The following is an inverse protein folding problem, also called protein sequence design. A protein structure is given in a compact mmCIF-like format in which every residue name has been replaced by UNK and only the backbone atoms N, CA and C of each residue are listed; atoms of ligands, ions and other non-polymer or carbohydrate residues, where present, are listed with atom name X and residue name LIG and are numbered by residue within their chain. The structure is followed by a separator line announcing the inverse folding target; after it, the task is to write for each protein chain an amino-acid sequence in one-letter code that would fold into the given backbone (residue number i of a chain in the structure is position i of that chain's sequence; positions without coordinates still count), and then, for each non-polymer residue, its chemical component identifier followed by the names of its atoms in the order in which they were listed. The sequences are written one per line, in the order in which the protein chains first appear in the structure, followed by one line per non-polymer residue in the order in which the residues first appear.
data_IF_083334683096
#
_entry.id   IF_083334683096
#
_cell.length_a   1.000
_cell.length_b   1.000
_cell.length_c   1.000
_cell.angle_alpha   90.00
_cell.angle_beta   90.00
_cell.angle_gamma   90.00
#
_symmetry.space_group_name_H-M   'P 1'
#
loop_
_entity.id
_entity.type
_entity.pdbx_description
1 polymer ?
#
# COMPACT_ATOMS: atom_id res chain seq x y z
N UNK A 1 80.39 46.95 23.15
CA UNK A 1 81.98 47.10 23.05
C UNK A 1 81.80 47.50 21.65
N UNK A 2 82.95 48.35 21.26
CA UNK A 2 82.89 49.10 20.23
C UNK A 2 84.00 48.22 19.86
N UNK A 3 84.25 47.57 18.40
CA UNK A 3 85.43 46.69 17.68
C UNK A 3 86.93 47.67 18.12
N UNK A 4 87.86 46.72 18.88
CA UNK A 4 89.12 47.25 18.70
C UNK A 4 89.56 47.76 17.74
N UNK A 5 90.03 48.60 17.94
CA UNK A 5 90.77 49.30 16.61
C UNK A 5 92.00 48.38 16.06
N UNK A 6 92.48 47.39 16.51
CA UNK A 6 93.28 46.39 15.73
C UNK A 6 92.07 45.60 15.15
N UNK A 7 91.07 45.21 15.81
CA UNK A 7 90.11 44.36 15.10
C UNK A 7 89.48 44.83 13.96
N UNK A 8 89.09 46.42 13.76
CA UNK A 8 88.50 47.38 12.58
C UNK A 8 89.95 47.42 11.60
N UNK A 9 91.41 47.62 11.73
CA UNK A 9 91.91 47.77 10.80
C UNK A 9 92.51 46.30 10.01
N UNK A 10 92.52 45.26 10.90
CA UNK A 10 92.25 43.56 10.46
C UNK A 10 90.71 43.44 9.15
N UNK A 11 89.70 44.17 10.14
CA UNK A 11 88.51 44.30 8.82
C UNK A 11 88.75 44.79 7.31
N UNK A 12 89.36 46.06 7.71
CA UNK A 12 89.87 47.04 6.36
C UNK A 12 90.59 46.79 5.32
N UNK A 13 91.84 45.72 5.78
CA UNK A 13 92.51 44.90 5.02
C UNK A 13 91.96 44.18 4.07
N UNK A 14 91.22 43.02 4.84
CA UNK A 14 90.26 42.34 4.71
C UNK A 14 89.08 42.55 3.51
N UNK A 15 88.30 43.88 3.87
CA UNK A 15 87.88 44.39 2.77
C UNK A 15 88.59 44.80 1.24
N UNK A 16 89.72 45.31 1.62
CA UNK A 16 90.64 46.24 0.30
C UNK A 16 90.42 45.10 -0.79
N UNK A 17 91.16 43.89 0.04
CA UNK A 17 91.97 42.41 -0.62
C UNK A 17 90.59 41.91 -1.41
N UNK A 18 88.94 42.21 -0.55
CA UNK A 18 87.73 41.15 -1.40
C UNK A 18 87.80 42.41 -2.48
N UNK A 19 87.70 43.58 -2.55
CA UNK A 19 87.80 44.21 -3.54
C UNK A 19 88.55 44.37 -4.50
N UNK A 20 89.73 44.23 -4.19
CA UNK A 20 90.70 43.92 -5.36
C UNK A 20 90.35 42.37 -6.49
N UNK A 21 89.82 41.37 -4.96
CA UNK A 21 89.93 39.87 -5.98
C UNK A 21 88.41 39.83 -6.95
N UNK A 22 87.43 40.97 -6.32
CA UNK A 22 86.45 40.72 -7.20
C UNK A 22 86.33 41.81 -8.44
N UNK A 23 87.57 42.93 -8.51
CA UNK A 23 87.67 43.31 -9.61
C UNK A 23 88.82 42.33 -10.78
N UNK A 24 88.97 41.71 -10.22
CA UNK A 24 89.50 40.51 -11.08
C UNK A 24 89.31 39.30 -11.72
N UNK A 25 88.20 39.35 -10.38
CA UNK A 25 87.20 37.85 -10.52
C UNK A 25 86.31 38.52 -12.00
N UNK A 26 85.89 39.79 -12.00
CA UNK A 26 85.29 40.54 -13.10
C UNK A 26 85.84 40.34 -14.45
N UNK A 27 86.85 40.71 -14.87
CA UNK A 27 87.89 40.66 -16.10
C UNK A 27 87.40 39.26 -16.02
N UNK A 28 88.07 38.32 -15.16
CA UNK A 28 88.05 36.93 -15.48
C UNK A 28 86.91 36.25 -15.88
N UNK A 29 85.91 36.61 -14.98
CA UNK A 29 84.55 35.64 -15.67
C UNK A 29 83.99 36.50 -16.63
N UNK A 30 84.60 37.26 -17.43
CA UNK A 30 84.75 37.81 -19.33
C UNK A 30 85.50 37.16 -20.07
N UNK A 31 86.28 36.32 -19.49
CA UNK A 31 87.39 35.37 -20.77
C UNK A 31 86.53 34.01 -20.79
N UNK A 32 87.29 34.16 -22.22
CA UNK A 32 86.92 32.44 -22.34
C UNK A 32 87.69 31.76 -21.95
N UNK A 33 87.23 29.88 -21.55
CA UNK A 33 87.42 28.60 -20.86
C UNK A 33 88.82 28.39 -22.12
N UNK A 34 88.57 29.09 -23.12
CA UNK A 34 90.32 29.06 -23.87
C UNK A 34 90.71 29.94 -25.01
N UNK A 35 91.76 30.08 -24.03
CA UNK A 35 92.93 31.52 -25.26
C UNK A 35 92.84 31.39 -26.05
N UNK A 36 93.13 29.53 -26.67
CA UNK A 36 94.00 29.06 -27.75
C UNK A 36 93.44 29.82 -29.20
N UNK A 37 92.33 30.38 -29.52
CA UNK A 37 92.11 30.58 -30.50
C UNK A 37 92.77 32.43 -30.94
N UNK A 38 93.25 32.54 -29.81
CA UNK A 38 93.81 33.89 -29.91
C UNK A 38 94.92 34.03 -30.63
N UNK A 39 95.67 33.19 -30.51
CA UNK A 39 97.04 33.15 -31.03
C UNK A 39 96.61 32.22 -32.64
N UNK A 40 95.25 31.72 -32.96
CA UNK A 40 95.31 31.06 -34.24
C UNK A 40 95.48 32.32 -35.47
N UNK A 41 96.31 32.34 -36.22
CA UNK A 41 95.96 33.30 -37.88
C UNK A 41 94.94 33.19 -38.19
N UNK A 42 94.58 31.92 -38.67
CA UNK A 42 93.58 31.28 -39.33
C UNK A 42 92.04 31.73 -38.72
N UNK A 43 91.50 31.80 -37.31
CA UNK A 43 90.64 32.53 -36.95
C UNK A 43 90.21 33.93 -37.12
N UNK A 44 91.78 34.78 -36.31
CA UNK A 44 92.01 36.18 -36.82
C UNK A 44 91.59 36.42 -38.41
N UNK A 45 92.18 35.82 -39.72
CA UNK A 45 91.56 36.05 -40.42
C UNK A 45 90.37 36.07 -40.66
N UNK A 46 89.45 35.37 -40.44
CA UNK A 46 88.25 34.66 -40.35
C UNK A 46 87.82 36.03 -39.89
N UNK A 47 87.80 36.10 -38.76
CA UNK A 47 87.51 37.56 -38.18
C UNK A 47 87.61 38.50 -38.83
N UNK A 48 88.76 39.23 -39.26
CA UNK A 48 88.93 40.19 -40.43
C UNK A 48 88.49 40.57 -41.91
N UNK A 49 88.02 38.95 -42.37
CA UNK A 49 86.85 38.85 -43.28
C UNK A 49 85.50 39.18 -42.63
N UNK A 50 85.02 38.86 -41.69
CA UNK A 50 84.04 39.16 -41.36
C UNK A 50 83.53 40.15 -41.62
N UNK A 51 84.56 41.16 -40.67
CA UNK A 51 84.32 42.62 -40.27
C UNK A 51 84.88 43.65 -41.25
N UNK A 52 85.49 42.91 -42.86
CA UNK A 52 85.72 43.71 -43.93
C UNK A 52 84.61 43.60 -44.74
N UNK A 53 83.88 42.55 -44.58
CA UNK A 53 82.95 41.77 -46.02
C UNK A 53 81.56 42.74 -45.18
N UNK A 54 81.26 43.25 -44.14
CA UNK A 54 80.21 43.97 -44.14
C UNK A 54 79.02 43.43 -43.85
N UNK A 55 79.34 42.09 -43.97
CA UNK A 55 77.73 40.89 -43.59
C UNK A 55 77.79 41.01 -41.98
N UNK A 56 77.25 42.29 -41.67
CA UNK A 56 76.34 42.39 -40.57
C UNK A 56 74.55 42.00 -40.91
N UNK A 57 74.92 40.71 -40.71
CA UNK A 57 73.87 39.40 -41.10
C UNK A 57 73.42 38.20 -41.46
N UNK A 58 73.18 37.40 -40.52
CA UNK A 58 72.23 36.69 -41.17
C UNK A 58 72.56 34.93 -41.23
N UNK A 59 74.31 34.34 -40.55
CA UNK A 59 73.84 33.25 -40.26
C UNK A 59 75.07 32.75 -38.75
N UNK A 60 74.50 33.16 -37.85
CA UNK A 60 74.41 32.90 -36.50
C UNK A 60 74.61 31.10 -36.10
N UNK A 61 74.56 30.60 -37.18
CA UNK A 61 74.22 28.61 -36.81
C UNK A 61 75.18 27.96 -36.99
N UNK A 62 76.13 28.49 -37.59
CA UNK A 62 77.95 27.60 -38.00
C UNK A 62 78.49 28.93 -37.95
N UNK A 63 78.54 30.04 -36.95
CA UNK A 63 79.57 30.27 -36.89
C UNK A 63 80.92 29.84 -35.54
N UNK A 64 81.62 29.15 -36.15
CA UNK A 64 82.81 28.40 -34.84
C UNK A 64 83.35 29.35 -33.51
N UNK A 65 83.13 28.43 -33.07
CA UNK A 65 83.33 29.22 -31.58
C UNK A 65 84.75 29.41 -31.29
N UNK A 66 85.70 29.12 -31.93
CA UNK A 66 86.84 29.68 -32.37
C UNK A 66 86.69 31.35 -32.92
N UNK A 67 86.34 31.33 -33.92
CA UNK A 67 86.16 32.36 -34.49
C UNK A 67 85.75 33.38 -33.36
N UNK A 68 84.12 33.57 -32.89
CA UNK A 68 83.59 34.17 -31.79
C UNK A 68 84.18 34.36 -30.75
N UNK A 69 85.46 33.59 -30.34
CA UNK A 69 86.49 33.68 -29.10
C UNK A 69 87.76 34.81 -29.58
N UNK A 70 88.12 34.91 -30.74
CA UNK A 70 89.16 35.34 -31.54
C UNK A 70 88.43 36.56 -31.59
N UNK A 71 87.18 37.36 -31.64
CA UNK A 71 86.68 38.58 -31.63
C UNK A 71 86.73 39.43 -30.92
N UNK A 72 86.96 38.61 -29.64
CA UNK A 72 87.08 39.08 -28.29
C UNK A 72 88.18 39.71 -27.95
N UNK A 73 89.33 39.22 -28.50
CA UNK A 73 90.85 39.98 -28.46
C UNK A 73 91.07 40.96 -29.67
N UNK A 74 90.57 40.90 -30.97
CA UNK A 74 90.78 41.54 -31.80
C UNK A 74 90.89 43.22 -31.92
N UNK A 75 89.29 43.38 -31.21
CA UNK A 75 89.63 44.80 -30.93
C UNK A 75 90.85 45.61 -30.02
N UNK A 76 91.37 44.47 -29.18
CA UNK A 76 92.66 45.14 -28.09
C UNK A 76 93.49 44.66 -29.34
N UNK A 77 93.95 43.75 -29.94
CA UNK A 77 95.32 43.05 -30.92
C UNK A 77 95.29 44.51 -32.17
N UNK A 78 94.74 44.94 -32.81
CA UNK A 78 93.95 46.05 -33.27
C UNK A 78 94.77 47.31 -32.97
N UNK A 79 94.62 47.31 -31.85
CA UNK A 79 95.48 48.64 -30.92
C UNK A 79 97.25 48.77 -31.09
N UNK A 80 97.77 47.42 -31.28
CA UNK A 80 98.90 46.90 -31.24
C UNK A 80 99.84 46.56 -32.26
N UNK A 81 98.97 46.80 -33.53
CA UNK A 81 98.96 46.37 -34.47
C UNK A 81 98.50 45.79 -35.32
N UNK A 82 98.76 44.61 -36.55
CA UNK A 82 98.42 43.98 -37.87
C UNK A 82 97.79 43.08 -36.30
N UNK A 83 96.25 42.98 -36.51
CA UNK A 83 95.68 41.67 -35.46
C UNK A 83 95.54 40.87 -36.48
N UNK A 84 96.13 40.14 -37.36
CA UNK A 84 96.36 39.36 -38.46
C UNK A 84 97.74 38.93 -37.64
N UNK A 85 98.45 39.32 -37.61
CA UNK A 85 99.92 39.48 -37.47
C UNK A 85 100.68 38.57 -36.16
N UNK A 86 100.57 37.35 -35.65
CA UNK A 86 100.79 36.70 -34.60
C UNK A 86 102.37 36.89 -33.93
N UNK A 87 103.19 37.08 -34.92
CA UNK A 87 104.61 37.07 -34.85
C UNK A 87 104.91 38.76 -34.59
N UNK A 88 104.16 39.76 -35.23
CA UNK A 88 104.47 40.97 -35.13
C UNK A 88 103.58 42.15 -34.14
N UNK A 89 102.34 41.43 -33.45
CA UNK A 89 101.89 42.01 -32.61
C UNK A 89 102.01 41.36 -31.15
N UNK A 90 102.53 42.74 -30.20
CA UNK A 90 102.86 42.48 -28.81
C UNK A 90 101.85 41.84 -28.05
N UNK A 91 100.55 41.93 -28.02
CA UNK A 91 99.45 41.43 -27.35
C UNK A 91 99.41 40.28 -27.64
N UNK A 92 99.25 39.28 -29.01
CA UNK A 92 99.29 38.11 -29.61
C UNK A 92 100.76 37.33 -29.02
N UNK A 93 101.74 37.91 -29.34
CA UNK A 93 102.89 37.52 -28.84
C UNK A 93 102.84 36.65 -27.44
N UNK A 94 102.10 37.56 -26.30
CA UNK A 94 101.84 37.35 -24.87
C UNK A 94 101.00 36.45 -24.77
N UNK A 95 100.02 36.29 -25.54
CA UNK A 95 98.99 35.37 -25.48
C UNK A 95 99.46 34.08 -25.93
N UNK A 96 100.27 33.83 -27.12
CA UNK A 96 101.25 32.68 -27.72
C UNK A 96 101.99 32.09 -26.76
N UNK A 97 102.90 33.04 -26.03
CA UNK A 97 103.60 32.43 -24.88
C UNK A 97 102.97 31.88 -23.59
N UNK A 98 101.66 32.34 -23.34
CA UNK A 98 101.39 32.33 -22.41
C UNK A 98 100.41 30.52 -22.49
N UNK A 99 99.67 31.01 -24.23
CA UNK A 99 98.78 29.48 -24.12
C UNK A 99 100.06 28.19 -24.49
N UNK A 100 101.24 28.57 -25.49
CA UNK A 100 102.22 27.37 -24.99
C UNK A 100 103.01 27.33 -23.90
N UNK A 101 102.88 27.84 -22.88
CA UNK A 101 103.17 27.64 -21.63
C UNK A 101 102.06 27.04 -20.78
N UNK A 102 100.82 27.27 -20.85
CA UNK A 102 100.00 26.28 -20.48
C UNK A 102 99.96 25.14 -21.03
N UNK A 103 100.13 24.86 -22.09
CA UNK A 103 99.74 23.64 -23.26
C UNK A 103 101.17 22.67 -22.40
N UNK A 104 102.25 23.48 -22.53
CA UNK A 104 103.90 22.59 -21.96
C UNK A 104 103.41 21.96 -20.02
N UNK A 105 102.48 23.50 -19.33
CA UNK A 105 102.25 22.45 -17.76
C UNK A 105 101.15 21.46 -18.21
N UNK A 106 100.44 21.22 -18.86
CA UNK A 106 99.44 20.52 -19.06
C UNK A 106 99.55 19.24 -19.14
N UNK A 107 100.71 19.36 -19.99
CA UNK A 107 101.55 18.28 -21.04
C UNK A 107 102.61 17.76 -19.62
N UNK A 108 102.99 18.64 -18.77
CA UNK A 108 103.98 17.78 -17.96
C UNK A 108 103.05 17.05 -16.74
N UNK A 109 101.57 18.10 -16.65
CA UNK A 109 100.47 17.38 -15.56
C UNK A 109 100.24 16.39 -16.25
N UNK A 110 99.99 16.01 -17.35
CA UNK A 110 99.57 14.96 -17.61
C UNK A 110 100.89 13.69 -17.91
N UNK A 111 101.54 14.11 -18.62
CA UNK A 111 102.97 12.59 -18.83
C UNK A 111 103.48 12.61 -17.65
N UNK A 112 104.23 13.33 -16.99
CA UNK A 112 104.50 13.25 -15.39
C UNK A 112 103.96 12.86 -14.70
N UNK A 113 102.79 13.84 -14.27
CA UNK A 113 102.21 13.85 -13.17
C UNK A 113 102.13 14.83 -12.09
N UNK A 114 103.33 15.68 -12.38
CA UNK A 114 103.95 16.56 -11.87
C UNK A 114 104.54 17.69 -12.91
N UNK A 115 104.09 19.29 -12.46
CA UNK A 115 104.70 20.53 -12.74
C UNK A 115 105.48 20.92 -11.49
N UNK A 116 106.85 22.12 -12.41
CA UNK A 116 107.51 22.71 -11.07
C UNK A 116 106.94 24.27 -10.73
N UNK A 117 107.52 24.13 -9.06
CA UNK A 117 106.61 25.48 -8.77
C UNK A 117 106.96 26.94 -9.68
N UNK A 118 108.60 26.85 -10.74
CA UNK A 118 108.84 27.62 -11.32
C UNK A 118 108.07 27.75 -12.43
N UNK A 119 107.04 27.12 -12.82
CA UNK A 119 106.65 26.80 -14.16
C UNK A 119 105.32 27.44 -13.43
N UNK A 120 104.57 26.85 -12.79
CA UNK A 120 103.15 27.57 -12.38
C UNK A 120 104.07 28.82 -11.35
N UNK A 121 104.49 29.66 -11.13
CA UNK A 121 104.66 31.19 -11.02
C UNK A 121 105.22 31.61 -11.65
N UNK A 122 106.14 31.34 -13.19
CA UNK A 122 105.72 31.44 -14.56
C UNK A 122 104.76 31.74 -14.89
N UNK A 123 104.02 31.14 -15.19
CA UNK A 123 102.27 31.23 -15.45
C UNK A 123 101.26 31.38 -15.09
N UNK A 124 101.44 31.71 -13.35
CA UNK A 124 100.72 33.62 -12.80
C UNK A 124 101.51 34.87 -12.93
N UNK A 125 102.37 35.05 -13.43
CA UNK A 125 103.06 36.03 -13.71
C UNK A 125 102.79 36.44 -14.68
N UNK A 126 102.76 35.36 -15.90
CA UNK A 126 102.33 35.60 -17.42
C UNK A 126 100.66 36.12 -17.68
N UNK A 127 99.93 35.26 -16.59
CA UNK A 127 98.46 35.59 -16.49
C UNK A 127 98.33 36.57 -15.93
N UNK A 128 98.84 37.45 -14.85
CA UNK A 128 98.29 38.56 -14.28
C UNK A 128 98.83 39.41 -15.35
N UNK A 129 100.14 39.57 -15.93
CA UNK A 129 100.26 40.56 -17.12
C UNK A 129 99.45 40.51 -18.76
N UNK A 130 98.99 39.71 -18.29
CA UNK A 130 97.78 39.80 -19.21
C UNK A 130 96.37 39.94 -19.01
N UNK A 131 96.30 40.27 -17.89
CA UNK A 131 95.07 40.84 -17.06
C UNK A 131 95.04 42.20 -16.75
N UNK A 132 96.47 42.65 -16.79
CA UNK A 132 97.15 44.08 -16.65
C UNK A 132 96.59 44.33 -17.67
N UNK A 133 97.33 44.14 -19.16
CA UNK A 133 97.78 44.48 -20.13
C UNK A 133 95.84 44.42 -20.99
N UNK A 134 94.88 43.44 -20.20
CA UNK A 134 93.54 43.51 -21.32
C UNK A 134 92.89 44.71 -20.03
N UNK A 135 93.34 44.72 -18.94
CA UNK A 135 92.57 46.14 -18.59
C UNK A 135 92.98 47.21 -18.82
N UNK A 136 94.25 47.38 -18.99
CA UNK A 136 95.21 49.13 -19.46
C UNK A 136 94.25 49.17 -20.97
N UNK A 137 94.13 47.88 -21.55
CA UNK A 137 93.09 48.23 -23.21
C UNK A 137 91.58 48.37 -22.63
N UNK A 138 90.81 48.15 -21.73
CA UNK A 138 89.32 48.21 -21.58
C UNK A 138 88.82 47.09 -21.92
N UNK A 139 89.12 46.04 -21.62
CA UNK A 139 88.49 44.63 -22.09
C UNK A 139 87.51 44.58 -21.86
N UNK A 140 87.09 45.01 -20.44
CA UNK A 140 85.83 44.62 -19.82
C UNK A 140 84.55 45.49 -20.18
N UNK A 141 85.07 47.28 -21.10
CA UNK A 141 83.92 47.35 -21.38
C UNK A 141 83.65 47.09 -23.36
N UNK A 142 85.06 46.45 -23.82
CA UNK A 142 84.87 46.15 -25.02
C UNK A 142 83.88 45.09 -24.90
N UNK A 143 84.48 44.11 -24.17
CA UNK A 143 83.63 42.91 -24.38
C UNK A 143 81.68 42.87 -23.84
N UNK A 144 81.90 44.05 -23.03
CA UNK A 144 80.18 44.07 -22.52
C UNK A 144 79.73 44.75 -23.93
N UNK A 145 80.25 45.51 -24.63
CA UNK A 145 79.44 46.20 -25.82
C UNK A 145 79.96 45.63 -26.90
N UNK A 146 80.50 44.49 -27.03
CA UNK A 146 79.90 43.80 -27.71
C UNK A 146 78.96 42.80 -27.73
N UNK A 147 78.54 41.96 -26.26
CA UNK A 147 77.54 41.23 -25.88
C UNK A 147 76.54 42.30 -25.75
N UNK A 148 76.06 43.61 -25.90
CA UNK A 148 75.22 44.80 -25.97
C UNK A 148 74.34 44.52 -27.50
N UNK A 149 75.71 45.02 -28.01
CA UNK A 149 75.41 44.52 -29.79
C UNK A 149 74.92 43.82 -30.01
N UNK A 150 75.23 42.67 -29.58
CA UNK A 150 74.14 41.60 -30.10
C UNK A 150 72.82 41.24 -29.45
N UNK A 151 73.03 41.69 -28.00
CA UNK A 151 72.15 41.66 -27.32
C UNK A 151 70.45 41.80 -27.93
N UNK A 152 71.90 43.10 -28.80
CA UNK A 152 71.06 43.92 -28.96
C UNK A 152 69.89 43.82 -30.71
N UNK A 153 70.69 43.33 -31.15
CA UNK A 153 70.23 42.34 -32.66
C UNK A 153 69.49 41.62 -32.71
N UNK A 154 69.76 40.57 -31.43
CA UNK A 154 68.36 39.21 -31.27
C UNK A 154 67.73 39.74 -30.28
N UNK A 155 66.79 40.03 -31.22
CA UNK A 155 65.01 40.49 -30.18
C UNK A 155 64.41 39.44 -30.11
N UNK A 156 64.89 37.92 -30.24
CA UNK A 156 64.37 36.73 -29.53
C UNK A 156 65.57 35.83 -29.09
N UNK A 157 64.56 35.60 -27.59
CA UNK A 157 65.33 34.84 -26.62
C UNK A 157 66.65 33.83 -27.35
N UNK A 158 67.64 33.98 -27.04
CA UNK A 158 68.71 32.68 -26.59
C UNK A 158 69.85 33.39 -25.52
N UNK A 159 70.07 32.17 -24.03
CA UNK A 159 71.48 33.51 -23.38
C UNK A 159 72.43 33.64 -23.97
N UNK A 160 72.85 34.65 -23.90
CA UNK A 160 74.11 35.48 -24.73
C UNK A 160 74.93 34.37 -25.28
N UNK A 161 75.02 34.46 -26.35
CA UNK A 161 76.00 33.56 -27.02
C UNK A 161 76.87 33.38 -26.45
N UNK A 162 77.97 34.19 -25.99
CA UNK A 162 79.05 33.74 -24.98
C UNK A 162 79.13 33.26 -23.24
N UNK A 163 77.67 33.09 -23.06
CA UNK A 163 77.61 32.59 -22.23
C UNK A 163 78.42 31.01 -21.89
N UNK A 164 77.95 30.26 -23.10
CA UNK A 164 78.83 28.71 -23.23
C UNK A 164 80.39 28.85 -22.68
N UNK A 165 80.69 29.87 -23.16
CA UNK A 165 81.81 30.13 -23.81
C UNK A 165 82.89 30.26 -22.64
N UNK A 166 82.40 31.04 -21.37
CA UNK A 166 82.52 31.61 -20.26
C UNK A 166 82.74 30.36 -19.02
N UNK A 167 83.60 30.27 -17.91
CA UNK A 167 83.27 29.31 -16.95
C UNK A 167 82.14 30.32 -15.95
N UNK A 168 80.88 29.11 -15.30
CA UNK A 168 79.87 29.56 -14.67
C UNK A 168 80.57 29.53 -13.83
N UNK A 169 81.42 28.62 -13.69
CA UNK A 169 82.08 28.85 -11.57
C UNK A 169 82.72 29.92 -11.47
N UNK A 170 83.72 30.27 -12.24
CA UNK A 170 84.03 31.60 -12.20
C UNK A 170 83.34 32.61 -11.38
N UNK A 171 81.74 32.84 -11.99
CA UNK A 171 80.97 34.06 -12.15
C UNK A 171 80.36 33.37 -10.19
N UNK A 172 80.20 32.56 -10.24
CA UNK A 172 79.46 31.92 -9.01
C UNK A 172 80.31 32.51 -8.09
N UNK A 173 82.23 31.92 -8.49
CA UNK A 173 83.13 32.44 -7.33
C UNK A 173 82.88 33.96 -7.03
N UNK A 174 82.86 35.06 -8.01
CA UNK A 174 82.55 36.24 -8.19
C UNK A 174 81.50 36.84 -7.43
N UNK A 175 80.34 36.03 -7.01
CA UNK A 175 79.05 36.39 -6.35
C UNK A 175 79.35 35.78 -5.10
N UNK A 176 80.00 34.73 -4.77
CA UNK A 176 80.16 34.57 -3.54
C UNK A 176 81.34 35.38 -2.81
N UNK A 177 82.25 35.98 -3.32
CA UNK A 177 83.06 36.75 -3.29
C UNK A 177 82.47 38.34 -2.82
N UNK A 178 81.30 39.15 -3.88
CA UNK A 178 80.64 40.06 -3.72
C UNK A 178 79.69 39.65 -2.42
N UNK A 179 78.98 38.82 -1.71
CA UNK A 179 78.24 38.34 -1.20
C UNK A 179 78.86 38.52 0.28
N UNK A 180 80.33 37.67 0.07
CA UNK A 180 81.28 38.19 1.33
C UNK A 180 81.72 39.01 1.90
N UNK A 181 82.23 40.22 0.64
CA UNK A 181 82.55 41.57 0.74
C UNK A 181 80.99 42.71 1.53
N UNK A 182 79.62 41.87 0.95
CA UNK A 182 78.74 42.54 1.45
C UNK A 182 78.43 42.71 3.22
N UNK A 183 78.67 41.22 3.38
CA UNK A 183 78.45 40.50 4.81
C UNK A 183 79.96 41.20 5.53
N UNK A 184 81.25 41.40 5.24
CA UNK A 184 82.59 42.01 5.42
C UNK A 184 81.71 43.68 5.57
N UNK A 185 81.08 43.98 5.03
CA UNK A 185 80.81 45.19 4.91
C UNK A 185 79.59 45.69 5.92
N UNK A 186 78.76 44.81 6.01
CA UNK A 186 77.72 44.60 7.33
C UNK A 186 78.10 44.13 8.28
N UNK A 187 78.85 43.70 8.41
CA UNK A 187 79.82 42.93 9.81
C UNK A 187 80.52 44.38 10.66
N UNK A 188 81.24 45.03 9.65
CA UNK A 188 82.08 46.34 9.66
C UNK A 188 81.12 47.45 10.63
N UNK A 189 79.87 47.48 10.38
CA UNK A 189 79.03 48.69 10.58
C UNK A 189 78.33 48.15 12.22
N UNK A 190 78.18 46.98 12.33
CA UNK A 190 77.26 46.28 13.06
C UNK A 190 77.78 46.57 14.72
N UNK A 191 76.98 46.55 15.41
CA UNK A 191 77.68 46.90 16.99
C UNK A 191 77.08 45.38 17.85
N UNK A 192 78.01 45.40 18.67
CA UNK A 192 77.40 44.36 19.86
C UNK A 192 76.10 44.31 20.03
N UNK A 193 75.64 45.86 20.66
CA UNK A 193 73.91 45.45 20.99
C UNK A 193 72.80 45.25 20.00
N UNK A 194 73.06 45.60 18.55
CA UNK A 194 72.54 45.22 17.69
C UNK A 194 72.90 43.74 17.43
N UNK A 195 73.91 43.16 17.53
CA UNK A 195 74.21 41.42 17.28
C UNK A 195 73.70 40.67 18.18
N UNK A 196 73.34 41.01 19.84
CA UNK A 196 72.57 40.85 20.60
C UNK A 196 71.33 40.92 20.62
N UNK A 197 70.74 42.09 19.72
CA UNK A 197 69.27 41.97 19.72
C UNK A 197 68.69 41.17 18.39
N UNK A 198 69.60 40.86 17.73
CA UNK A 198 69.58 40.10 16.07
C UNK A 198 68.99 38.82 16.46
N UNK A 199 70.48 38.67 17.59
CA UNK A 199 70.52 37.21 18.06
C UNK A 199 69.11 36.40 18.89
N UNK A 200 68.06 37.46 20.27
CA UNK A 200 67.14 37.24 20.72
C UNK A 200 66.09 37.17 19.35
N UNK A 201 66.05 37.91 18.35
CA UNK A 201 64.89 37.68 17.59
C UNK A 201 64.88 36.62 16.98
N UNK A 202 66.22 36.39 16.17
CA UNK A 202 66.15 35.06 15.70
C UNK A 202 65.84 33.75 16.96
N UNK A 203 66.29 34.05 17.70
CA UNK A 203 66.24 32.99 18.58
C UNK A 203 64.21 33.05 18.65
N UNK A 204 63.98 33.90 19.32
CA UNK A 204 62.52 34.01 19.57
C UNK A 204 61.66 33.36 18.15
N UNK A 205 61.96 33.34 17.24
CA UNK A 205 61.86 33.14 15.73
C UNK A 205 61.36 31.42 15.63
N UNK A 206 62.90 31.03 15.77
CA UNK A 206 63.33 30.20 15.70
C UNK A 206 62.41 28.61 16.98
N UNK A 207 62.20 29.65 18.05
CA UNK A 207 61.29 28.65 19.02
C UNK A 207 59.96 28.87 18.11
N UNK A 208 59.37 30.14 18.09
CA UNK A 208 58.02 29.81 17.25
C UNK A 208 57.78 28.98 16.55
N UNK A 209 59.03 28.98 15.51
CA UNK A 209 58.57 27.82 14.07
C UNK A 209 58.84 26.54 15.16
N UNK A 210 59.51 26.67 16.25
CA UNK A 210 59.44 24.60 16.65
C UNK A 210 58.13 24.43 17.69
N UNK A 211 57.67 26.07 18.11
CA UNK A 211 56.21 25.40 18.58
C UNK A 211 55.18 25.15 17.73
N UNK A 212 55.22 26.00 16.98
CA UNK A 212 54.04 25.60 15.47
C UNK A 212 54.00 24.58 14.81
N UNK A 213 55.34 23.88 14.84
CA UNK A 213 55.56 22.45 13.99
C UNK A 213 55.22 21.36 14.87
N UNK A 214 55.26 21.96 16.10
CA UNK A 214 54.99 20.47 17.16
C UNK A 214 53.40 20.55 17.23
N UNK A 215 52.85 22.08 17.31
CA UNK A 215 51.39 22.33 17.41
C UNK A 215 50.54 21.51 15.91
N UNK A 216 51.55 21.67 14.74
CA UNK A 216 50.67 20.59 13.67
C UNK A 216 51.02 19.24 13.32
N UNK A 217 51.87 18.81 14.43
CA UNK A 217 52.24 17.63 14.65
C UNK A 217 50.91 16.96 15.39
N UNK A 218 50.67 17.84 16.14
CA UNK A 218 49.85 17.44 17.35
C UNK A 218 48.36 17.62 16.60
N UNK A 219 48.01 18.15 15.85
CA UNK A 219 46.61 18.19 14.95
C UNK A 219 46.73 17.39 14.55
N UNK A 220 47.40 16.98 13.37
CA UNK A 220 47.64 15.78 12.31
C UNK A 220 47.44 14.26 13.02
N UNK A 221 47.91 14.09 14.53
CA UNK A 221 47.83 12.92 15.12
C UNK A 221 46.19 13.09 15.57
N UNK A 222 45.92 13.87 15.93
CA UNK A 222 44.43 14.23 16.73
C UNK A 222 43.27 13.97 15.00
N UNK A 223 43.53 14.68 14.28
CA UNK A 223 42.81 14.31 12.84
C UNK A 223 43.14 12.77 12.61
N UNK A 224 44.17 12.26 12.59
CA UNK A 224 43.86 10.79 12.22
C UNK A 224 43.72 10.04 12.97
N UNK A 225 43.65 10.18 14.80
CA UNK A 225 43.10 9.06 15.73
C UNK A 225 41.40 9.66 15.52
N UNK A 226 40.60 10.28 15.03
CA UNK A 226 39.36 11.02 14.37
C UNK A 226 39.40 10.99 13.65
N UNK A 227 39.58 10.56 12.28
CA UNK A 227 39.15 10.17 11.40
C UNK A 227 39.44 8.13 11.55
N UNK A 228 39.80 7.52 12.05
CA UNK A 228 39.48 6.11 12.56
C UNK A 228 38.66 5.79 13.12
N UNK A 229 38.68 6.76 14.35
CA UNK A 229 37.23 7.01 14.82
C UNK A 229 35.77 6.94 14.13
N UNK A 230 36.08 7.51 13.41
CA UNK A 230 35.09 7.68 12.72
C UNK A 230 34.42 6.81 11.49
N UNK A 231 35.42 6.30 10.80
CA UNK A 231 35.55 4.93 9.78
C UNK A 231 35.16 3.71 11.01
N UNK A 232 35.55 3.69 12.09
CA UNK A 232 35.39 2.86 12.67
C UNK A 232 33.82 2.79 13.33
N UNK A 233 33.24 3.91 13.62
CA UNK A 233 31.52 4.65 13.64
C UNK A 233 30.78 4.04 12.85
N UNK A 234 31.50 4.39 11.19
CA UNK A 234 30.24 4.35 9.79
C UNK A 234 30.36 2.51 9.64
N UNK A 235 31.47 2.20 9.87
CA UNK A 235 31.15 0.81 9.76
C UNK A 235 30.61 -0.29 10.69
N UNK A 236 30.35 0.26 11.52
CA UNK A 236 29.06 -0.06 12.91
C UNK A 236 27.87 0.70 12.12
N UNK A 237 27.96 1.39 11.98
CA UNK A 237 26.49 1.90 11.17
C UNK A 237 26.52 0.98 10.18
N UNK A 238 27.04 0.66 9.07
CA UNK A 238 26.53 -0.05 8.18
C UNK A 238 26.40 -1.48 8.42
N UNK A 239 27.30 -2.29 9.92
CA UNK A 239 26.52 -2.91 10.04
C UNK A 239 25.40 -3.87 10.71
N UNK A 240 25.01 -2.58 11.40
CA UNK A 240 23.52 -2.49 11.83
C UNK A 240 22.55 -2.16 11.27
N UNK A 241 22.48 -0.93 10.18
CA UNK A 241 22.01 -0.95 8.52
C UNK A 241 21.69 -2.83 8.23
N UNK A 242 22.50 -3.21 7.56
CA UNK A 242 22.39 -4.61 6.82
C UNK A 242 21.77 -5.24 7.83
N UNK A 243 21.88 -5.19 9.36
CA UNK A 243 20.88 -6.32 10.06
C UNK A 243 19.87 -5.65 10.22
N UNK A 244 19.20 -4.40 10.40
CA UNK A 244 17.81 -3.96 10.09
C UNK A 244 17.23 -4.31 8.50
N UNK A 245 17.52 -4.67 7.69
CA UNK A 245 17.58 -4.48 6.36
C UNK A 245 17.15 -6.38 6.67
N UNK A 246 17.85 -6.62 7.04
CA UNK A 246 17.54 -8.04 7.35
C UNK A 246 16.62 -9.04 8.37
N UNK A 247 16.05 -7.55 9.09
CA UNK A 247 15.23 -7.93 9.61
C UNK A 247 13.99 -7.73 9.56
N UNK A 248 13.73 -6.76 8.50
CA UNK A 248 12.70 -6.19 7.54
C UNK A 248 12.18 -6.94 6.80
N UNK A 249 13.05 -7.64 6.00
CA UNK A 249 12.75 -8.55 4.63
C UNK A 249 12.54 -9.87 5.81
N UNK A 250 13.10 -10.22 6.90
CA UNK A 250 12.35 -11.57 7.86
C UNK A 250 10.83 -10.64 8.07
N UNK A 251 10.76 -10.25 8.52
CA UNK A 251 9.05 -9.64 8.83
C UNK A 251 8.72 -9.52 7.77
N UNK A 252 8.93 -9.09 6.48
CA UNK A 252 7.84 -9.13 5.41
C UNK A 252 7.69 -10.69 5.08
N UNK A 253 8.38 -11.59 4.84
CA UNK A 253 8.46 -12.58 4.76
C UNK A 253 7.23 -13.84 5.96
N UNK A 254 7.47 -13.50 6.84
CA UNK A 254 7.12 -13.69 7.92
C UNK A 254 5.17 -13.36 7.54
N UNK A 255 5.12 -11.91 7.59
CA UNK A 255 4.28 -11.38 7.58
C UNK A 255 2.98 -11.86 5.92
N UNK A 256 3.78 -12.25 4.84
CA UNK A 256 3.25 -12.65 4.00
C UNK A 256 3.05 -14.23 3.62
N UNK A 257 3.71 -14.77 4.65
CA UNK A 257 3.34 -16.42 5.17
C UNK A 257 1.94 -16.17 6.06
N UNK A 258 1.87 -15.44 6.97
CA UNK A 258 0.94 -15.46 7.71
C UNK A 258 -0.87 -14.96 6.87
N UNK A 259 -0.49 -14.01 6.29
CA UNK A 259 -1.49 -13.60 5.01
C UNK A 259 -1.92 -14.54 4.04
N UNK A 260 -1.07 -15.61 3.75
CA UNK A 260 -1.68 -16.67 3.15
C UNK A 260 -1.93 -17.98 3.60
N UNK A 261 -1.41 -17.96 5.11
CA UNK A 261 -2.48 -18.85 5.95
C UNK A 261 -3.54 -18.73 5.99
N UNK A 262 -3.52 -16.87 6.86
CA UNK A 262 -5.15 -16.27 7.16
C UNK A 262 -6.04 -16.50 5.60
N UNK A 263 -5.66 -16.50 4.68
CA UNK A 263 -6.81 -16.17 3.36
C UNK A 263 -6.46 -17.98 3.23
N UNK A 264 -6.55 -18.78 3.04
CA UNK A 264 -6.67 -20.26 3.07
C UNK A 264 -7.93 -20.39 4.13
N UNK A 265 -7.05 -20.13 5.12
CA UNK A 265 -8.45 -20.80 6.59
C UNK A 265 -9.69 -19.89 6.53
N UNK A 266 -9.58 -18.55 5.48
CA UNK A 266 -10.97 -17.69 5.79
C UNK A 266 -11.47 -18.29 4.65
N UNK A 267 -11.12 -18.53 3.59
CA UNK A 267 -11.79 -19.11 2.18
C UNK A 267 -12.17 -20.79 2.95
N UNK A 268 -11.68 -21.68 3.45
CA UNK A 268 -11.85 -23.21 3.98
C UNK A 268 -13.70 -22.31 5.23
N UNK A 269 -13.78 -21.75 5.92
CA UNK A 269 -14.69 -21.04 6.35
C UNK A 269 -15.66 -20.67 6.11
N UNK A 270 -15.18 -19.97 4.83
CA UNK A 270 -16.59 -19.29 3.70
C UNK A 270 -16.63 -20.45 3.15
N UNK A 271 -16.10 -21.53 2.55
CA UNK A 271 -16.70 -23.28 1.88
C UNK A 271 -17.99 -23.45 3.16
N UNK A 272 -16.82 -23.98 4.50
CA UNK A 272 -17.67 -24.80 5.25
C UNK A 272 -18.97 -24.01 5.37
N UNK A 273 -19.19 -22.92 5.75
CA UNK A 273 -20.52 -21.47 5.97
C UNK A 273 -21.21 -22.02 4.80
N UNK A 274 -20.77 -21.80 3.48
CA UNK A 274 -22.16 -22.43 2.50
C UNK A 274 -22.21 -23.81 2.43
N UNK A 275 -21.58 -24.59 2.95
CA UNK A 275 -22.01 -25.70 2.64
C UNK A 275 -23.23 -26.38 4.05
N UNK A 276 -23.19 -25.33 5.11
CA UNK A 276 -23.90 -25.45 6.00
C UNK A 276 -25.35 -24.99 5.67
N UNK A 277 -25.05 -23.50 5.06
CA UNK A 277 -26.25 -22.95 4.72
C UNK A 277 -27.07 -23.28 3.23
N UNK A 278 -26.56 -24.25 2.91
CA UNK A 278 -26.79 -24.92 1.73
C UNK A 278 -27.98 -26.05 2.61
N UNK A 279 -27.01 -26.91 3.40
CA UNK A 279 -27.94 -27.84 4.28
C UNK A 279 -29.02 -27.42 4.98
N UNK A 280 -29.14 -25.94 5.82
CA UNK A 280 -30.11 -25.45 6.44
C UNK A 280 -30.76 -25.64 5.36
N UNK A 281 -30.65 -25.08 4.46
CA UNK A 281 -31.71 -24.81 3.48
C UNK A 281 -32.79 -25.63 2.73
N UNK A 282 -31.91 -26.41 2.98
CA UNK A 282 -32.53 -28.34 2.19
C UNK A 282 -33.31 -28.48 3.43
N UNK A 283 -32.79 -28.56 4.74
CA UNK A 283 -33.80 -29.03 5.86
C UNK A 283 -35.00 -28.12 5.95
N UNK A 284 -34.91 -26.59 6.06
CA UNK A 284 -35.81 -26.39 5.78
C UNK A 284 -37.24 -26.15 4.74
N UNK A 285 -36.80 -27.12 3.86
CA UNK A 285 -37.38 -27.22 2.84
C UNK A 285 -37.86 -28.50 2.60
N UNK A 286 -37.18 -29.96 3.25
CA UNK A 286 -37.94 -30.53 3.70
C UNK A 286 -39.38 -30.18 4.70
N UNK A 287 -38.86 -29.73 5.87
CA UNK A 287 -39.76 -29.29 6.52
C UNK A 287 -41.11 -28.47 6.14
N UNK A 288 -40.70 -27.94 5.31
CA UNK A 288 -41.55 -26.82 4.77
C UNK A 288 -42.78 -27.52 3.66
N UNK A 289 -42.31 -28.92 2.87
CA UNK A 289 -43.12 -29.09 2.12
C UNK A 289 -43.91 -30.64 3.25
N UNK A 290 -43.38 -30.92 4.13
CA UNK A 290 -44.12 -31.74 5.33
C UNK A 290 -45.11 -31.05 5.97
N UNK A 291 -44.85 -29.47 6.37
CA UNK A 291 -45.78 -29.13 6.82
C UNK A 291 -46.93 -28.57 5.68
N UNK A 292 -46.97 -28.64 4.52
CA UNK A 292 -47.60 -28.15 3.43
C UNK A 292 -48.52 -29.34 3.30
N UNK A 293 -47.68 -30.85 3.51
CA UNK A 293 -48.64 -32.11 3.17
C UNK A 293 -49.37 -32.08 4.78
N UNK A 294 -48.90 -32.01 5.88
CA UNK A 294 -49.39 -31.78 6.86
C UNK A 294 -51.11 -31.35 7.09
N UNK A 295 -50.79 -29.62 6.40
CA UNK A 295 -51.61 -29.30 6.25
C UNK A 295 -52.79 -29.26 5.54
N UNK A 296 -52.25 -29.82 3.79
CA UNK A 296 -53.89 -30.27 3.61
C UNK A 296 -54.18 -31.64 3.73
N UNK A 297 -53.46 -32.36 4.31
CA UNK A 297 -54.45 -33.72 5.26
C UNK A 297 -55.40 -32.90 6.25
N UNK A 298 -54.85 -32.47 7.16
CA UNK A 298 -56.34 -31.74 8.11
C UNK A 298 -56.92 -31.01 7.24
N UNK A 299 -57.02 -30.01 6.02
CA UNK A 299 -57.80 -29.65 5.23
C UNK A 299 -58.97 -30.20 4.78
N UNK A 300 -58.28 -31.79 4.11
CA UNK A 300 -59.22 -32.65 4.14
C UNK A 300 -59.77 -33.11 5.19
N UNK A 301 -59.40 -33.61 5.75
CA UNK A 301 -60.34 -34.34 7.31
C UNK A 301 -61.27 -33.15 7.60
N UNK A 302 -60.99 -31.75 7.66
CA UNK A 302 -61.99 -30.70 8.34
C UNK A 302 -63.47 -30.81 7.00
N UNK A 303 -62.83 -31.07 5.75
CA UNK A 303 -63.95 -30.66 4.75
C UNK A 303 -64.71 -32.03 4.73
N UNK A 304 -63.97 -33.33 4.78
CA UNK A 304 -64.83 -34.26 5.37
C UNK A 304 -65.67 -34.71 6.42
N UNK A 305 -65.54 -34.02 8.04
CA UNK A 305 -66.10 -34.04 8.79
C UNK A 305 -66.78 -32.82 8.80
N UNK A 306 -66.80 -31.79 8.10
CA UNK A 306 -67.80 -30.67 7.87
C UNK A 306 -68.96 -31.08 6.79
N UNK A 307 -68.61 -32.06 5.87
CA UNK A 307 -69.42 -32.77 5.00
C UNK A 307 -70.52 -33.17 5.85
N UNK A 308 -69.91 -34.29 6.49
CA UNK A 308 -70.62 -35.64 7.59
C UNK A 308 -71.16 -34.86 8.35
N UNK A 309 -70.95 -34.17 9.43
CA UNK A 309 -72.04 -33.01 10.32
C UNK A 309 -73.43 -32.24 9.20
N UNK A 310 -72.80 -32.04 7.82
CA UNK A 310 -74.00 -31.01 6.84
C UNK A 310 -75.38 -32.02 6.74
N UNK A 311 -74.25 -33.51 6.24
CA UNK A 311 -75.44 -34.45 5.51
C UNK A 311 -76.47 -35.26 7.10
N UNK A 312 -75.53 -35.41 8.00
CA UNK A 312 -76.48 -35.51 9.04
C UNK A 312 -77.27 -34.69 9.95
N UNK A 313 -76.85 -33.47 9.77
CA UNK A 313 -78.37 -32.69 10.21
C UNK A 313 -79.00 -32.33 9.49
N UNK A 314 -78.98 -32.43 8.23
CA UNK A 314 -79.94 -32.61 6.93
C UNK A 314 -80.88 -33.84 7.04
N UNK A 315 -80.33 -35.17 7.22
CA UNK A 315 -81.21 -36.07 7.81
C UNK A 315 -81.89 -35.91 9.29
N UNK A 316 -81.13 -35.69 10.23
CA UNK A 316 -82.17 -35.26 11.75
C UNK A 316 -83.19 -34.04 11.22
N UNK A 317 -83.15 -33.07 10.29
CA UNK A 317 -83.85 -31.95 10.14
C UNK A 317 -85.21 -32.35 8.86
N UNK A 318 -84.70 -33.82 8.18
CA UNK A 318 -85.81 -34.40 7.38
C UNK A 318 -86.48 -35.35 8.40
N UNK A 319 -85.87 -35.72 9.53
CA UNK A 319 -86.52 -36.43 10.43
C UNK A 319 -87.71 -36.02 11.38
N UNK A 320 -87.17 -34.80 11.61
CA UNK A 320 -88.05 -34.06 12.74
C UNK A 320 -89.31 -33.65 12.20
N UNK A 321 -88.91 -32.65 10.89
CA UNK A 321 -90.20 -32.41 9.64
C UNK A 321 -90.64 -33.53 8.46
N UNK A 322 -90.66 -34.79 9.39
CA UNK A 322 -91.57 -36.17 8.81
C UNK A 322 -92.08 -36.19 9.90
N UNK A 323 -91.33 -36.36 11.36
CA UNK A 323 -92.57 -36.69 12.46
C UNK A 323 -93.48 -35.11 12.90
N UNK A 324 -93.16 -34.28 11.89
CA UNK A 324 -94.31 -33.47 12.36
C UNK A 324 -95.46 -33.20 12.00
N UNK A 325 -94.70 -33.58 10.82
CA UNK A 325 -95.76 -33.91 9.48
C UNK A 325 -96.81 -34.77 10.30
N UNK A 326 -96.42 -36.28 10.35
CA UNK A 326 -96.97 -37.13 11.18
C UNK A 326 -97.91 -37.01 12.27
N UNK A 327 -97.73 -36.17 13.14
CA UNK A 327 -98.73 -35.50 14.12
C UNK A 327 -99.67 -34.69 13.75
N UNK A 328 -99.55 -34.10 12.72
CA UNK A 328 -100.01 -33.20 12.11
C UNK A 328 -101.33 -33.67 11.66
N UNK A 329 -100.82 -34.84 10.53
CA UNK A 329 -102.20 -35.85 9.99
C UNK A 329 -102.78 -36.06 11.29
N UNK A 330 -102.27 -37.03 12.34
CA UNK A 330 -102.88 -37.57 13.25
C UNK A 330 -104.02 -37.27 13.86
N UNK A 331 -102.96 -35.74 14.48
CA UNK A 331 -104.13 -34.52 15.22
C UNK A 331 -105.25 -34.63 14.34
N UNK A 332 -104.97 -34.07 13.11
CA UNK A 332 -106.55 -34.10 11.98
C UNK A 332 -107.53 -35.11 12.00
N UNK A 333 -106.42 -36.10 12.04
CA UNK A 333 -107.73 -37.61 11.99
C UNK A 333 -108.38 -37.78 13.00
N UNK A 334 -107.73 -37.62 14.16
CA UNK A 334 -108.38 -37.41 15.54
C UNK A 334 -109.49 -36.57 15.53
N UNK A 335 -109.14 -35.22 15.18
CA UNK A 335 -110.37 -34.21 15.73
C UNK A 335 -111.34 -34.72 14.17
N UNK A 336 -111.25 -35.09 13.07
CA UNK A 336 -112.21 -35.74 12.39
C UNK A 336 -112.83 -36.67 13.02
N UNK A 337 -112.57 -38.09 13.53
CA UNK A 337 -112.97 -38.83 14.32
C UNK A 337 -113.78 -38.33 15.37
N UNK A 338 -113.43 -37.43 16.08
CA UNK A 338 -114.12 -36.37 17.35
C UNK A 338 -115.50 -35.98 16.66
N UNK A 339 -115.16 -35.30 15.52
CA UNK A 339 -116.18 -34.75 14.85
C UNK A 339 -117.78 -35.71 14.75
N UNK A 340 -116.90 -36.99 14.39
CA UNK A 340 -117.93 -38.01 14.00
C UNK A 340 -118.52 -38.87 14.96
N UNK A 341 -118.04 -38.82 15.85
CA UNK A 341 -118.44 -39.22 17.09
C UNK A 341 -119.70 -38.47 17.67
N UNK A 342 -119.08 -37.33 17.51
CA UNK A 342 -120.38 -36.12 18.29
C UNK A 342 -121.14 -36.62 17.37
N UNK A 343 -121.39 -36.20 15.76
CA UNK A 343 -122.76 -36.80 15.19
C UNK A 343 -123.38 -37.66 15.45
N UNK A 344 -122.64 -39.06 15.60
CA UNK A 344 -123.45 -39.96 16.13
C UNK A 344 -124.36 -40.42 17.16
N UNK A 345 -123.66 -39.42 18.28
CA UNK A 345 -124.06 -39.43 19.48
C UNK A 345 -125.56 -37.91 19.15
N UNK A 346 -124.96 -37.23 18.72
CA UNK A 346 -126.61 -36.23 18.22
C UNK A 346 -127.80 -37.26 17.76
N UNK A 347 -127.49 -37.90 16.12
CA UNK A 347 -128.32 -39.04 15.88
C UNK A 347 -128.67 -39.82 16.95
N UNK A 348 -127.72 -40.64 17.80
CA UNK A 348 -128.34 -41.58 18.91
C UNK A 348 -129.06 -40.98 19.54
N UNK A 349 -129.06 -39.76 19.79
CA UNK A 349 -129.83 -38.73 21.17
C UNK A 349 -131.40 -38.44 20.00
N UNK A 350 -131.38 -38.40 18.89
CA UNK A 350 -132.42 -38.14 18.46
C UNK A 350 -133.45 -39.56 18.11
N UNK A 351 -132.57 -40.41 18.00
CA UNK A 351 -133.41 -41.75 17.48
C UNK A 351 -134.19 -42.05 18.70
N UNK A 352 -133.11 -41.87 20.13
CA UNK A 352 -134.21 -42.08 21.55
C UNK A 352 -135.07 -40.87 21.42
N UNK A 353 -135.32 -40.41 21.31
CA UNK A 353 -136.23 -39.09 21.56
C UNK A 353 -137.83 -39.66 20.32
N UNK A 354 -137.33 -40.26 19.19
CA UNK A 354 -137.94 -41.22 18.29
C UNK A 354 -138.91 -42.31 19.10
N UNK A 355 -138.14 -42.93 20.01
CA UNK A 355 -138.37 -44.03 20.04
C UNK A 355 -139.39 -43.95 21.55
N UNK A 356 -138.82 -42.87 22.41
CA UNK A 356 -139.81 -42.44 23.64
C UNK A 356 -141.23 -42.11 22.67
N UNK A 357 -141.46 -41.19 21.68
CA UNK A 357 -142.62 -41.18 21.44
C UNK A 357 -143.39 -41.89 20.53
N UNK A 358 -142.84 -42.95 19.76
CA UNK A 358 -143.41 -44.22 19.71
C UNK A 358 -143.87 -45.46 20.41
N UNK A 359 -142.80 -45.09 22.01
CA UNK A 359 -143.92 -45.59 23.20
C UNK A 359 -144.57 -45.21 23.98
N UNK A 360 -144.72 -43.84 23.63
CA UNK A 360 -145.68 -42.94 23.92
C UNK A 360 -147.20 -43.32 23.28
N UNK A 361 -146.34 -43.76 21.73
CA UNK A 361 -147.90 -43.80 20.95
C UNK A 361 -148.77 -45.27 21.51
N UNK A 362 -147.48 -46.38 21.32
CA UNK A 362 -148.23 -47.99 21.90
C UNK A 362 -148.80 -47.81 23.54
N UNK A 363 -148.49 -47.10 23.66
CA UNK A 363 -149.05 -46.90 25.68
C UNK A 363 -150.50 -45.94 25.06
N UNK A 364 -150.75 -45.91 24.46
CA UNK A 364 -151.51 -45.09 23.84
C UNK A 364 -153.01 -46.43 23.51
N UNK A 365 -152.22 -46.93 22.20
CA UNK A 365 -152.84 -48.00 21.37
C UNK A 365 -153.18 -49.24 22.52
N UNK A 366 -151.82 -49.48 23.78
CA UNK A 366 -152.62 -50.26 24.82
C UNK A 366 -153.34 -50.10 25.77
N UNK A 367 -153.76 -49.20 25.89
CA UNK A 367 -154.77 -48.43 26.79
C UNK A 367 -156.23 -48.42 26.03
N UNK A 368 -156.12 -48.50 24.87
CA UNK A 368 -157.55 -48.45 23.95
C UNK A 368 -157.96 -49.99 23.87
N UNK A 369 -156.73 -50.93 23.72
CA UNK A 369 -157.21 -52.24 23.24
C UNK A 369 -157.58 -52.63 24.74
N UNK A 370 -157.19 -52.51 25.69
CA UNK A 370 -157.43 -52.94 26.88
C UNK A 370 -159.21 -52.43 27.63
N UNK A 371 -159.66 -51.51 26.92
CA UNK A 371 -160.94 -50.66 27.07
C UNK A 371 -161.57 -51.38 26.24
N UNK A 372 -161.36 -52.13 24.77
CA UNK A 372 -161.92 -52.54 24.11
C UNK A 372 -162.30 -54.18 24.37
N UNK A 373 -161.56 -54.83 25.04
CA UNK A 373 -161.68 -56.29 25.61
C UNK A 373 -162.39 -55.88 26.76
N UNK A 374 -162.70 -54.89 27.54
CA UNK A 374 -163.34 -55.10 28.71
C UNK A 374 -164.92 -54.54 27.88
N UNK A 375 -165.07 -54.15 27.50
CA UNK A 375 -166.43 -54.00 26.12
C UNK A 375 -166.71 -55.64 25.19
N UNK A 376 -166.08 -56.36 24.86
CA UNK A 376 -166.13 -57.19 24.92
C UNK A 376 -166.76 -58.35 25.77
N UNK A 377 -166.28 -58.02 26.82
CA UNK A 377 -166.60 -58.92 27.73
C UNK A 377 -167.73 -58.75 28.56
N UNK A 378 -168.12 -57.41 28.22
CA UNK A 378 -169.51 -56.75 28.45
C UNK A 378 -170.73 -57.60 27.66
N UNK A 379 -170.58 -57.69 26.41
CA UNK A 379 -171.10 -58.05 25.40
C UNK A 379 -171.60 -59.52 25.61
N UNK A 380 -170.45 -60.54 25.45
CA UNK A 380 -170.45 -62.17 25.81
C UNK A 380 -171.59 -62.12 26.92
N UNK A 381 -171.42 -61.13 28.19
CA UNK A 381 -172.26 -61.52 29.55
C UNK A 381 -173.31 -61.63 29.37
N UNK A 382 -174.05 -60.26 28.25
CA UNK A 382 -175.56 -59.83 27.88
C UNK A 382 -176.10 -61.06 26.46
N UNK A 383 -174.92 -62.01 26.10
CA UNK A 383 -175.47 -63.02 24.76
C UNK A 383 -176.04 -64.10 25.75
N UNK A 384 -175.21 -63.86 27.23
CA UNK A 384 -175.33 -65.35 28.21
C UNK A 384 -176.51 -65.54 28.74
N UNK A 385 -177.29 -64.36 29.38
CA UNK A 385 -178.30 -63.50 29.93
C UNK A 385 -179.65 -63.94 28.85
N UNK A 386 -179.03 -63.40 27.68
CA UNK A 386 -180.11 -63.94 27.08
C UNK A 386 -181.03 -65.00 26.14
N UNK A 387 -179.61 -66.18 26.22
CA UNK A 387 -180.24 -67.27 25.63
C UNK A 387 -180.39 -67.55 26.80
N UNK A 388 -180.20 -67.69 27.85
CA UNK A 388 -181.26 -68.20 29.65
C UNK A 388 -182.98 -67.60 29.38
N UNK A 389 -183.13 -66.65 28.94
CA UNK A 389 -184.53 -66.09 28.69
C UNK A 389 -185.28 -66.72 27.62
N UNK A 390 -184.68 -66.81 26.54
CA UNK A 390 -185.20 -67.70 25.31
C UNK A 390 -185.30 -69.27 26.22
N UNK A 391 -184.60 -70.15 26.71
CA UNK A 391 -184.71 -71.60 26.98
C UNK A 391 -186.08 -71.57 27.96
N UNK A 392 -186.23 -70.63 28.80
CA UNK A 392 -187.40 -70.39 29.06
C UNK A 392 -188.64 -70.03 28.91
N UNK A 393 -188.90 -69.53 28.21
CA UNK A 393 -189.78 -69.30 27.44
C UNK A 393 -190.21 -70.36 26.33
N UNK A 394 -189.07 -71.05 26.05
CA UNK A 394 -189.31 -72.55 25.19
C UNK A 394 -189.67 -73.20 26.35
N UNK A 395 -189.62 -73.42 27.28
CA UNK A 395 -190.14 -74.56 28.06
C UNK A 395 -191.85 -74.25 28.29
N UNK A 396 -191.76 -72.69 28.22
CA UNK A 396 -193.41 -72.45 28.79
C UNK A 396 -194.72 -72.68 27.79
N UNK A 397 -193.81 -72.45 27.03
CA UNK A 397 -194.58 -72.84 25.25
C UNK A 397 -195.01 -74.40 24.96
N UNK A 398 -193.83 -75.08 25.26
CA UNK A 398 -193.86 -76.62 25.55
C UNK A 398 -194.55 -77.35 26.58
N UNK A 399 -194.80 -76.45 27.60
CA UNK A 399 -195.84 -77.18 28.89
C UNK A 399 -197.09 -76.44 28.32
N UNK A 400 -197.57 -75.31 27.87
CA UNK A 400 -198.76 -74.47 26.93
C UNK A 400 -199.35 -75.68 26.34
N UNK A 401 -198.25 -76.28 25.39
CA UNK A 401 -198.65 -77.37 24.56
C UNK A 401 -199.17 -79.00 24.80
N UNK A 402 -198.45 -79.28 25.92
CA UNK A 402 -198.33 -80.84 26.48
C UNK A 402 -200.07 -80.39 27.03
N UNK A 403 -200.31 -79.38 27.98
CA UNK A 403 -201.73 -79.06 28.37
C UNK A 403 -202.85 -79.22 27.96
N UNK A 404 -202.26 -78.68 26.49
CA UNK A 404 -203.35 -78.37 25.13
C UNK A 404 -204.13 -79.97 24.94
N UNK A 405 -202.69 -80.94 24.47
CA UNK A 405 -202.93 -81.64 24.14
C UNK A 405 -203.38 -82.86 24.80
N UNK A 406 -203.71 -82.75 26.37
CA UNK A 406 -203.72 -83.49 27.24
C UNK A 406 -205.26 -83.23 27.29
N UNK A 407 -205.89 -81.97 27.69
CA UNK A 407 -207.35 -81.81 27.08
C UNK A 407 -208.21 -82.33 26.32
N UNK A 408 -207.38 -82.32 24.98
CA UNK A 408 -208.49 -82.97 23.68
C UNK A 408 -208.38 -84.35 23.87
N UNK A 409 -207.26 -85.13 24.83
CA UNK A 409 -207.29 -86.68 24.47
C UNK A 409 -208.61 -86.48 26.14
N UNK A 410 -208.57 -86.16 26.55
CA UNK A 410 -209.86 -86.14 27.81
C UNK A 410 -210.97 -86.48 26.84
N UNK A 411 -211.39 -85.25 26.02
CA UNK A 411 -212.86 -84.59 25.83
C UNK A 411 -213.36 -86.42 24.68
N UNK A 412 -212.02 -86.41 24.20
CA UNK A 412 -212.98 -87.92 23.02
C UNK A 412 -212.84 -88.97 24.12
N UNK A 413 -212.24 -89.14 24.82
CA UNK A 413 -212.27 -90.72 25.80
C UNK A 413 -213.70 -90.69 26.62
N UNK A 414 -214.35 -89.62 27.19
CA UNK A 414 -215.51 -89.85 28.33
C UNK A 414 -216.86 -89.63 27.09
N UNK A 415 -216.58 -89.42 25.36
CA UNK A 415 -217.93 -89.69 24.79
C UNK A 415 -218.24 -91.52 24.39
N UNK A 416 -217.44 -92.11 24.59
CA UNK A 416 -217.52 -93.54 24.39
C UNK A 416 -217.70 -94.59 24.73
N UNK A 417 -218.51 -94.44 26.05
CA UNK A 417 -218.29 -96.21 26.51
C UNK A 417 -219.59 -95.86 27.80
N UNK A 418 -221.02 -96.00 27.01
CA UNK A 418 -221.63 -97.12 27.39
C UNK A 418 -221.89 -97.89 28.51
N UNK A 419 -222.97 -98.48 28.36
CA UNK A 419 -223.69 -99.68 29.13
C UNK A 419 -222.99 -100.27 30.20
N UNK A 420 -223.87 -100.69 30.82
CA UNK A 420 -224.16 -101.87 32.15
C UNK A 420 -223.73 -101.68 33.54
N UNK A 421 -224.94 -101.05 34.12
CA UNK A 421 -225.10 -101.36 35.39
C UNK A 421 -226.14 -100.31 35.74
N UNK A 422 -227.50 -100.51 36.79
CA UNK A 422 -227.73 -101.72 37.48
C UNK A 422 -229.36 -100.91 38.19
N UNK A 423 -229.95 -102.12 38.35
CA UNK A 423 -231.39 -101.86 39.17
C UNK A 423 -230.98 -101.30 40.80
N UNK A 424 -231.89 -100.73 41.49
CA UNK A 424 -232.14 -100.88 42.77
C UNK A 424 -231.79 -99.94 43.99
N UNK A 425 -232.93 -99.82 44.20
CA UNK A 425 -233.31 -98.42 45.63
C UNK A 425 -232.97 -97.09 45.67
#
# INVERSE_FOLDING_TARGET
MDMDALTRRQADKIEFVLRDLVRDLELVSLLPTSLSPWTRKVCLETVRSQLSSGVEDGVEEEEDDDVRVAQLIYGVAERHGDPTDVDGNEVLLQMAEFAELEKEILDLATVAGSVEESDLNRHHMLFRAILDTLQENEYVSMVRELQERRANLLVTKAESSLAHLIDPGVLALKNAMETLLSLVMARNKTTVNEDVRNYRILHEAVNREKTASADVKALKREYQETKESHKTEVEALETEIQRLEEEIDYTRSVVAMELSAFLEVNQQLQGERQTQDVGHLEEVKQLAEKNKETLATLVNRNQEESNALRTQRAKKEAAVSAAITEYDVQMSTLQAATATLNKETEEDTEAIVALDEELGVLRTEKNEYQLEKFVESMRDRHYEEMQLAMDENTRTIQASFRAYMARVKFQKAQGSSKKRGRSKK
#
